data_IF_215808164006
#
_entry.id   IF_215808164006
#
_cell.length_a   1.000
_cell.length_b   1.000
_cell.length_c   1.000
_cell.angle_alpha   90.00
_cell.angle_beta   90.00
_cell.angle_gamma   90.00
#
_symmetry.space_group_name_H-M   'P 1'
#
loop_
_entity.id
_entity.type
_entity.pdbx_description
1 polymer ?
#
# COMPACT_ATOMS: atom_id res chain seq x y z
N UNK A 1 -10.31 22.47 14.83
CA UNK A 1 -9.08 21.95 14.80
C UNK A 1 -8.79 21.06 13.56
N UNK A 2 -7.89 21.56 12.25
CA UNK A 2 -8.03 20.57 11.19
C UNK A 2 -7.51 19.31 11.31
N UNK A 3 -8.04 18.38 11.01
CA UNK A 3 -7.75 17.22 11.27
C UNK A 3 -6.37 16.61 10.10
N UNK A 4 -5.57 16.11 10.10
CA UNK A 4 -4.59 15.72 9.04
C UNK A 4 -4.63 14.45 8.68
N UNK A 5 -5.04 14.58 7.66
CA UNK A 5 -5.84 13.28 7.03
C UNK A 5 -4.43 12.55 6.26
N UNK A 6 -4.42 11.19 6.62
CA UNK A 6 -3.38 10.61 6.38
C UNK A 6 -3.37 10.20 4.75
N UNK A 7 -2.33 10.65 3.87
CA UNK A 7 -2.24 10.16 2.18
C UNK A 7 -2.54 8.56 1.90
N UNK A 8 -2.78 7.83 0.97
CA UNK A 8 -3.11 6.77 1.26
C UNK A 8 -1.43 5.88 1.15
N UNK A 9 -0.42 6.22 0.15
CA UNK A 9 1.05 5.75 1.02
C UNK A 9 1.20 5.63 2.65
N UNK A 10 0.81 7.10 3.12
CA UNK A 10 0.87 6.78 4.77
C UNK A 10 -0.22 6.29 5.25
N UNK A 11 -1.12 5.54 5.06
CA UNK A 11 -2.33 4.83 5.66
C UNK A 11 -2.23 3.05 5.63
N UNK A 12 -1.53 2.84 3.95
CA UNK A 12 -1.00 1.65 3.44
C UNK A 12 0.15 1.39 4.54
N UNK A 13 1.59 2.21 4.74
CA UNK A 13 2.49 1.70 5.36
C UNK A 13 2.04 1.87 7.20
N UNK A 14 0.91 1.94 7.67
CA UNK A 14 0.96 2.46 8.79
C UNK A 14 -0.06 0.69 8.98
N UNK A 15 -1.24 0.19 7.45
CA UNK A 15 -1.41 -0.90 8.05
C UNK A 15 -0.41 -2.60 7.55
N UNK A 16 0.66 -1.76 7.11
CA UNK A 16 1.81 -3.08 6.58
C UNK A 16 2.36 -2.94 7.60
N UNK A 17 2.97 -1.69 8.53
CA UNK A 17 3.38 -1.86 10.13
C UNK A 17 2.71 -2.55 10.82
N UNK A 18 0.79 -2.45 10.99
CA UNK A 18 0.28 -2.80 11.93
C UNK A 18 0.42 -4.28 11.77
N UNK A 19 0.18 -5.45 10.51
CA UNK A 19 -0.60 -6.24 10.37
C UNK A 19 0.88 -7.47 9.75
N UNK A 20 1.94 -6.71 9.28
CA UNK A 20 2.88 -7.63 8.31
C UNK A 20 2.37 -8.60 7.77
N UNK A 21 3.96 -9.31 7.15
CA UNK A 21 3.35 -10.56 6.73
C UNK A 21 3.32 -10.04 4.88
N UNK A 22 2.81 -10.72 3.83
CA UNK A 22 3.40 -10.33 2.80
C UNK A 22 2.12 -9.73 1.93
N UNK A 23 2.91 -8.49 1.24
CA UNK A 23 1.66 -7.89 0.21
C UNK A 23 1.74 -7.43 -1.43
N UNK A 24 0.85 -8.11 -1.65
CA UNK A 24 0.82 -7.89 -3.27
C UNK A 24 -0.58 -6.74 -3.32
N UNK A 25 -0.59 -6.15 -4.30
CA UNK A 25 -1.40 -5.61 -5.23
C UNK A 25 -3.27 -5.71 -4.37
N UNK A 26 -3.30 -6.82 -4.64
CA UNK A 26 -4.79 -6.90 -4.30
C UNK A 26 -5.17 -6.71 -2.51
N UNK A 27 -3.91 -7.57 -1.87
CA UNK A 27 -3.97 -6.81 -0.52
C UNK A 27 -3.92 -5.35 0.13
N UNK A 28 -3.30 -4.66 -0.67
CA UNK A 28 -3.04 -3.36 -0.59
C UNK A 28 -4.19 -2.66 -0.98
N UNK A 29 -5.11 -2.91 -2.01
CA UNK A 29 -6.19 -2.08 -2.68
C UNK A 29 -6.96 -2.77 -1.49
N UNK A 30 -7.22 -3.21 -0.73
CA UNK A 30 -8.38 -4.02 0.07
C UNK A 30 -7.48 -3.02 1.72
N UNK A 31 -6.83 -2.74 1.66
CA UNK A 31 -6.55 -1.55 2.63
C UNK A 31 -6.23 -0.55 2.63
N UNK A 32 -6.44 0.14 1.50
CA UNK A 32 -6.56 1.57 1.09
C UNK A 32 -8.25 1.34 1.20
N UNK A 33 -8.99 0.37 0.69
CA UNK A 33 -10.39 0.75 1.05
C UNK A 33 -10.89 0.82 2.08
N UNK A 34 -10.35 -0.08 3.05
CA UNK A 34 -10.40 0.13 4.72
C UNK A 34 -10.27 1.52 4.97
N UNK A 35 -9.50 2.33 4.19
CA UNK A 35 -8.48 3.53 4.95
C UNK A 35 -9.34 4.62 4.11
N UNK A 36 -10.13 4.26 3.54
CA UNK A 36 -11.47 5.53 2.43
C UNK A 36 -11.12 5.40 1.39
N UNK A 37 -10.57 5.07 0.61
CA UNK A 37 -10.20 5.15 -0.55
C UNK A 37 -10.98 4.74 -1.49
N UNK A 38 -11.76 5.71 -2.15
CA UNK A 38 -12.57 5.50 -3.18
C UNK A 38 -12.32 5.67 -5.01
N UNK A 39 -11.76 4.26 -5.51
CA UNK A 39 -11.11 3.86 -6.42
C UNK A 39 -12.82 4.15 -7.99
N UNK A 40 -11.92 5.16 -8.98
CA UNK A 40 -12.68 5.17 -9.73
C UNK A 40 -13.14 3.65 -10.30
N UNK A 41 -12.30 3.24 -10.52
CA UNK A 41 -12.56 1.45 -10.81
C UNK A 41 -11.45 0.49 -10.25
N UNK A 42 -11.87 -0.84 -10.70
CA UNK A 42 -10.71 -2.05 -10.53
C UNK A 42 -9.49 -1.65 -10.68
N UNK A 43 -9.18 -1.31 -12.11
CA UNK A 43 -7.94 -0.66 -12.82
C UNK A 43 -7.30 0.48 -11.69
N UNK A 44 -8.07 1.55 -11.67
CA UNK A 44 -7.69 2.74 -11.28
C UNK A 44 -7.01 2.39 -9.74
N UNK A 45 -7.98 1.38 -8.45
CA UNK A 45 -7.40 0.92 -7.55
C UNK A 45 -5.87 0.23 -7.57
N UNK A 46 -5.84 -0.86 -8.23
CA UNK A 46 -4.85 -1.55 -8.93
C UNK A 46 -3.31 -0.92 -8.94
N UNK A 47 -3.91 0.38 -9.78
CA UNK A 47 -2.65 1.39 -10.22
C UNK A 47 -2.45 2.03 -9.16
N UNK A 48 -3.22 2.69 -8.13
CA UNK A 48 -2.89 3.53 -6.89
C UNK A 48 -2.02 2.36 -5.66
N UNK A 49 -2.17 1.25 -5.83
CA UNK A 49 -1.60 0.29 -5.36
C UNK A 49 -0.53 0.10 -5.33
N UNK A 50 0.07 -0.04 -6.52
CA UNK A 50 0.80 -0.63 -7.18
C UNK A 50 2.10 0.74 -7.14
N UNK A 51 1.85 2.01 -7.10
CA UNK A 51 2.05 3.28 -7.36
C UNK A 51 2.65 3.30 -5.35
N UNK A 52 1.55 3.03 -4.42
CA UNK A 52 2.11 3.45 -3.24
C UNK A 52 3.03 2.50 -2.88
N UNK A 53 2.77 1.02 -2.79
CA UNK A 53 3.68 -0.12 -2.71
C UNK A 53 5.04 0.18 -3.33
N UNK A 54 5.49 0.46 -4.44
CA UNK A 54 6.78 1.04 -4.85
C UNK A 54 7.37 2.16 -4.24
N UNK A 55 6.60 3.27 -4.36
CA UNK A 55 6.99 4.02 -3.14
C UNK A 55 7.60 3.73 -1.88
N UNK A 56 6.54 3.01 -1.16
CA UNK A 56 6.93 2.56 -0.08
C UNK A 56 8.87 1.83 0.18
N UNK A 57 8.46 0.89 -0.83
CA UNK A 57 9.58 0.35 -1.22
C UNK A 57 11.34 1.36 -1.23
N UNK A 58 10.79 2.03 -2.23
CA UNK A 58 11.54 3.43 -2.53
C UNK A 58 12.02 3.76 -0.92
N UNK A 59 11.27 4.02 -0.49
CA UNK A 59 11.45 5.27 0.61
C UNK A 59 12.16 4.09 2.08
N UNK A 60 12.26 2.45 1.91
CA UNK A 60 12.91 1.09 2.64
C UNK A 60 12.21 0.95 3.59
N UNK A 61 10.91 1.49 3.42
CA UNK A 61 10.03 0.73 4.87
C UNK A 61 9.31 -0.56 4.72
N UNK A 62 9.17 -1.26 2.88
CA UNK A 62 9.33 -2.51 2.75
C UNK A 62 10.23 -2.79 1.43
N UNK A 63 10.36 -4.44 1.36
CA UNK A 63 11.45 -4.92 0.80
C UNK A 63 10.40 -5.77 -0.07
N UNK A 64 11.34 -5.93 -1.10
CA UNK A 64 10.40 -7.45 -2.26
C UNK A 64 11.38 -8.10 -2.84
N UNK A 65 11.39 -9.34 -1.62
CA UNK A 65 11.92 -10.12 -1.92
C UNK A 65 12.62 -11.32 -3.10
N UNK A 66 11.62 -10.92 -4.36
CA UNK A 66 11.51 -11.57 -5.07
C UNK A 66 11.58 -10.59 -5.94
N UNK A 67 12.82 -10.32 -6.82
CA UNK A 67 12.38 -9.06 -7.75
C UNK A 67 11.23 -9.80 -9.21
N UNK A 68 11.24 -11.09 -9.19
CA UNK A 68 10.44 -12.03 -10.28
C UNK A 68 8.23 -11.52 -10.23
N UNK A 69 8.58 -11.56 -8.63
CA UNK A 69 7.11 -10.97 -8.08
C UNK A 69 6.76 -9.91 -7.53
N UNK A 70 5.38 -8.84 -7.81
CA UNK A 70 5.33 -7.83 -7.01
C UNK A 70 5.00 -8.23 -6.03
N UNK A 71 5.58 -8.67 -4.96
CA UNK A 71 4.70 -9.41 -3.44
C UNK A 71 6.26 -8.56 -2.62
N UNK A 72 5.55 -8.03 -1.26
CA UNK A 72 6.30 -6.94 -0.59
C UNK A 72 6.55 -7.62 0.74
N UNK A 73 6.98 -6.90 1.35
CA UNK A 73 6.99 -7.44 3.30
C UNK A 73 7.47 -6.19 4.09
N UNK A 74 7.25 -6.07 5.12
CA UNK A 74 8.11 -4.76 6.00
C UNK A 74 9.37 -5.35 6.18
N UNK A 75 10.37 -4.30 6.08
CA UNK A 75 11.56 -4.32 5.87
C UNK A 75 12.50 -4.22 7.19
#
# INVERSE_FOLDING_TARGET
MAEKLLTHKQALAAVIQALGGTWDTNRAVLALRVAGYEPASEEAAGKEARHNLRELAKDGLIVRPDPDQAVYRPA
#
